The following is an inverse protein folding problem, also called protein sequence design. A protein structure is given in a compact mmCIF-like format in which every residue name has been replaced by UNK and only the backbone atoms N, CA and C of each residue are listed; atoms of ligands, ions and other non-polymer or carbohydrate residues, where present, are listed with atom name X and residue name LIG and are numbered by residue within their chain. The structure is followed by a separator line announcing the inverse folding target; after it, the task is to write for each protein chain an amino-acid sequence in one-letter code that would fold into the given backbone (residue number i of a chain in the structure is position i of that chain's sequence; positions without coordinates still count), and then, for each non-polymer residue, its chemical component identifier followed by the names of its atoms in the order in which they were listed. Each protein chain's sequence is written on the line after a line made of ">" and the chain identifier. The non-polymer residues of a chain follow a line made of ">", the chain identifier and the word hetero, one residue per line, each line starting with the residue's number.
data_IF_539060356416
#
_entry.id   IF_539060356416
#
_cell.length_a   1.000
_cell.length_b   1.000
_cell.length_c   1.000
_cell.angle_alpha   90.00
_cell.angle_beta   90.00
_cell.angle_gamma   90.00
#
_symmetry.space_group_name_H-M   'P 1'
#
loop_
_entity.id
_entity.type
_entity.pdbx_description
1 polymer ?
#
# COMPACT_ATOMS: atom_id res chain seq x y z
N UNK A 1 -2.45 -18.66 -1.85
CA UNK A 1 -2.08 -17.94 -2.94
C UNK A 1 -1.24 -16.47 -2.81
N UNK A 2 0.01 -16.37 -3.70
CA UNK A 2 1.24 -15.74 -3.50
C UNK A 2 0.58 -14.15 -4.15
N UNK A 3 1.08 -12.48 -3.80
CA UNK A 3 0.93 -11.39 -4.08
C UNK A 3 1.04 -11.76 -5.94
N UNK A 4 2.22 -12.54 -6.17
CA UNK A 4 2.96 -12.07 -7.42
C UNK A 4 1.22 -12.93 -8.47
N UNK A 5 0.90 -14.40 -8.37
CA UNK A 5 0.38 -14.87 -8.97
C UNK A 5 -1.55 -14.22 -8.80
N UNK A 6 -1.86 -13.48 -7.51
CA UNK A 6 -3.14 -12.57 -7.72
C UNK A 6 -2.77 -11.52 -8.64
N UNK A 7 -1.37 -11.11 -8.84
CA UNK A 7 -1.21 -9.68 -9.43
C UNK A 7 -1.14 -10.18 -10.87
N UNK A 8 -0.53 -11.14 -10.93
CA UNK A 8 -0.17 -11.76 -12.92
C UNK A 8 -2.32 -12.06 -13.45
N UNK A 9 -2.79 -12.85 -12.52
CA UNK A 9 -4.25 -12.96 -12.62
C UNK A 9 -5.00 -11.45 -13.14
N UNK A 10 -4.83 -10.80 -11.84
CA UNK A 10 -5.04 -9.67 -12.44
C UNK A 10 -4.56 -9.04 -13.85
N UNK A 11 -3.80 -8.84 -13.89
CA UNK A 11 -3.20 -7.99 -15.26
C UNK A 11 -3.91 -8.76 -16.19
N UNK A 12 -4.02 -9.48 -16.09
CA UNK A 12 -4.29 -10.33 -17.69
C UNK A 12 -5.92 -10.53 -17.45
N UNK A 13 -6.47 -10.08 -16.38
CA UNK A 13 -7.95 -9.73 -16.41
C UNK A 13 -8.58 -8.71 -16.71
N UNK A 14 -7.90 -7.83 -16.43
CA UNK A 14 -8.06 -6.28 -16.45
C UNK A 14 -7.63 -5.45 -17.14
N UNK A 15 -7.01 -6.04 -18.24
CA UNK A 15 -6.23 -5.83 -19.59
C UNK A 15 -5.03 -4.34 -19.06
N UNK A 16 -4.48 -4.28 -17.80
CA UNK A 16 -3.77 -3.66 -17.47
C UNK A 16 -2.37 -4.14 -17.71
N UNK A 17 -1.28 -3.32 -17.99
CA UNK A 17 0.17 -3.44 -18.54
C UNK A 17 0.96 -2.81 -18.03
N UNK A 18 2.57 -3.59 -18.06
CA UNK A 18 3.25 -3.11 -17.06
C UNK A 18 3.80 -1.42 -17.37
N UNK A 19 3.07 -0.62 -17.78
CA UNK A 19 3.64 0.68 -17.35
C UNK A 19 2.49 0.70 -15.97
N UNK A 20 1.31 0.33 -15.92
CA UNK A 20 0.68 0.48 -15.18
C UNK A 20 1.13 -0.29 -13.81
N UNK A 21 2.02 -0.70 -13.49
CA UNK A 21 2.74 -1.47 -12.04
C UNK A 21 4.04 -1.63 -13.10
N UNK A 22 5.29 -1.01 -11.99
CA UNK A 22 6.49 -1.14 -12.16
C UNK A 22 7.27 -2.46 -11.32
N UNK A 23 7.76 -3.34 -11.13
CA UNK A 23 8.63 -4.53 -10.63
C UNK A 23 9.89 -4.83 -11.06
N UNK A 24 11.22 -4.91 -9.49
CA UNK A 24 10.70 -4.57 -8.75
C UNK A 24 11.68 -3.18 -8.53
N UNK A 25 11.71 -2.17 -7.27
CA UNK A 25 12.11 -1.17 -7.34
C UNK A 25 13.65 -1.27 -6.58
N UNK A 26 14.84 -1.29 -6.67
CA UNK A 26 15.92 -1.43 -6.45
C UNK A 26 15.92 -0.63 -5.18
N UNK A 27 15.02 0.28 -4.66
CA UNK A 27 15.45 1.33 -3.97
C UNK A 27 14.28 0.96 -2.99
N UNK A 28 14.02 -0.05 -2.64
CA UNK A 28 12.81 -0.50 -1.94
C UNK A 28 12.74 0.08 -0.20
N UNK A 29 13.85 -0.31 0.12
CA UNK A 29 14.68 0.15 1.35
C UNK A 29 14.19 1.80 1.67
N UNK A 30 14.86 2.66 0.71
CA UNK A 30 14.28 3.99 1.06
C UNK A 30 13.77 4.47 0.49
N UNK A 31 12.11 4.27 -0.08
CA UNK A 31 10.81 4.55 0.11
C UNK A 31 10.15 4.23 1.23
N UNK A 32 10.69 2.85 1.67
CA UNK A 32 10.46 2.31 2.90
C UNK A 32 10.32 3.50 4.23
N UNK A 33 11.94 3.85 4.23
CA UNK A 33 12.64 4.88 5.39
C UNK A 33 11.31 5.95 5.35
N UNK A 34 11.23 6.73 4.18
CA UNK A 34 10.23 7.76 3.92
C UNK A 34 8.90 7.46 4.15
N UNK A 35 8.00 6.45 4.50
CA UNK A 35 6.92 6.10 4.99
C UNK A 35 7.00 5.87 6.53
N UNK A 36 7.94 5.55 6.66
CA UNK A 36 8.27 5.35 8.34
C UNK A 36 8.32 6.44 8.89
N UNK A 37 9.07 7.55 8.38
CA UNK A 37 9.94 8.61 9.04
C UNK A 37 8.13 9.49 8.75
N UNK A 38 7.66 9.46 7.92
CA UNK A 38 6.42 10.41 8.13
C UNK A 38 5.30 9.85 8.48
N UNK A 39 4.87 8.61 8.92
CA UNK A 39 3.41 8.22 8.95
C UNK A 39 3.68 7.40 10.24
N UNK A 40 5.06 6.76 10.31
CA UNK A 40 4.67 5.74 11.45
C UNK A 40 5.55 6.18 12.79
N UNK A 41 5.21 5.67 14.03
CA UNK A 41 5.62 6.01 15.48
C UNK A 41 6.88 5.27 15.62
N UNK A 42 7.86 5.96 15.50
CA UNK A 42 9.08 4.52 16.06
C UNK A 42 9.25 4.10 17.18
N UNK A 43 8.94 2.87 17.29
CA UNK A 43 8.76 2.42 18.48
C UNK A 43 9.94 1.71 19.21
N UNK A 44 10.58 1.15 18.08
CA UNK A 44 12.45 0.40 18.33
C UNK A 44 12.77 0.59 16.94
N UNK A 45 14.33 0.92 16.46
CA UNK A 45 15.03 0.48 15.41
C UNK A 45 15.76 -1.05 15.03
N UNK A 46 14.69 -1.96 15.71
CA UNK A 46 15.10 -3.51 15.38
C UNK A 46 13.70 -3.53 14.27
N UNK A 47 12.71 -3.27 14.73
CA UNK A 47 11.02 -3.56 14.13
C UNK A 47 11.15 -3.11 12.77
N UNK A 48 11.56 -3.56 11.73
CA UNK A 48 11.67 -3.36 10.35
C UNK A 48 10.45 -3.87 9.63
N UNK A 49 9.50 -3.30 8.73
CA UNK A 49 8.59 -3.07 8.37
C UNK A 49 7.44 -3.87 8.78
N UNK A 50 7.32 -4.06 10.06
CA UNK A 50 6.59 -5.10 10.82
C UNK A 50 4.95 -4.14 11.42
N UNK A 51 3.80 -4.38 11.64
CA UNK A 51 2.96 -3.74 12.34
C UNK A 51 2.48 -2.53 11.88
N UNK A 52 2.71 -2.12 10.79
CA UNK A 52 2.56 -0.77 10.16
C UNK A 52 1.05 -0.33 10.81
N UNK A 53 0.45 -1.10 10.03
CA UNK A 53 -1.39 -0.17 10.97
C UNK A 53 -1.11 -0.05 12.04
N UNK A 54 -0.46 -0.72 13.15
CA UNK A 54 -0.88 0.03 14.67
C UNK A 54 0.07 0.58 15.03
N UNK A 55 1.20 0.96 14.22
CA UNK A 55 2.07 2.45 14.24
C UNK A 55 1.47 4.00 13.49
N UNK A 56 0.62 3.46 12.98
CA UNK A 56 0.49 5.16 11.73
C UNK A 56 0.26 6.04 13.13
N UNK A 57 0.87 7.39 12.81
CA UNK A 57 0.92 8.52 13.53
C UNK A 57 -0.66 8.96 12.76
N UNK A 58 -1.52 9.73 14.10
CA UNK A 58 -2.67 10.61 13.36
C UNK A 58 -3.98 9.52 12.62
N UNK A 59 -4.17 8.26 13.06
CA UNK A 59 -5.11 7.05 12.37
C UNK A 59 -6.40 7.62 12.75
N UNK A 60 -6.74 7.74 11.14
CA UNK A 60 -8.36 8.18 10.75
C UNK A 60 -8.58 6.75 10.49
N UNK A 61 -9.93 6.88 10.71
CA UNK A 61 -10.69 5.57 10.17
C UNK A 61 -11.72 6.43 8.52
N UNK A 62 -11.30 5.92 7.79
CA UNK A 62 -11.90 6.74 6.48
C UNK A 62 -12.70 5.69 5.80
N UNK A 63 -13.93 6.15 5.03
CA UNK A 63 -14.50 5.00 3.85
C UNK A 63 -14.34 4.26 2.54
N UNK A 64 -15.28 3.92 1.97
CA UNK A 64 -14.47 3.62 0.53
C UNK A 64 -14.36 4.86 0.05
N UNK A 65 -15.79 5.75 -0.03
CA UNK A 65 -15.63 7.11 -0.88
C UNK A 65 -14.79 8.11 -0.70
N UNK A 66 -13.82 7.99 0.94
CA UNK A 66 -12.76 8.70 0.93
C UNK A 66 -11.81 8.41 0.37
N UNK A 67 -11.29 7.26 0.16
CA UNK A 67 -10.03 6.55 -0.73
C UNK A 67 -10.20 6.88 -2.10
N UNK A 68 -11.34 6.69 -2.45
CA UNK A 68 -11.66 6.94 -4.03
C UNK A 68 -11.24 8.56 -4.32
N UNK A 69 -11.78 9.16 -3.62
CA UNK A 69 -11.71 10.64 -4.27
C UNK A 69 -10.35 10.85 -4.04
N UNK A 70 -9.05 10.44 -3.02
CA UNK A 70 -7.89 10.39 -2.80
C UNK A 70 -7.42 10.01 -4.20
N UNK A 71 -7.40 8.55 -4.95
CA UNK A 71 -6.84 7.75 -5.84
C UNK A 71 -7.01 8.83 -7.06
N UNK A 72 -6.07 9.09 -8.24
CA UNK A 72 -6.69 9.80 -9.14
C UNK A 72 -5.97 8.49 -10.55
N UNK A 73 -6.52 7.80 -11.04
CA UNK A 73 -6.30 6.84 -12.12
C UNK A 73 -4.93 7.23 -13.46
N UNK A 74 -4.76 8.34 -13.38
CA UNK A 74 -3.84 8.93 -14.42
C UNK A 74 -2.19 9.22 -13.33
N UNK A 75 -2.38 9.31 -11.73
CA UNK A 75 -1.61 9.47 -10.96
C UNK A 75 -0.59 8.34 -10.56
N UNK A 76 0.57 8.44 -10.28
CA UNK A 76 1.40 7.77 -9.82
C UNK A 76 1.41 7.43 -7.96
N UNK A 77 1.51 6.05 -7.65
CA UNK A 77 1.61 5.67 -6.21
C UNK A 77 2.50 4.89 -5.54
N UNK A 78 2.85 4.41 -4.42
CA UNK A 78 3.23 3.13 -4.16
C UNK A 78 2.51 2.48 -3.25
N UNK A 79 2.00 1.58 -3.70
CA UNK A 79 1.37 0.09 -3.05
C UNK A 79 2.84 -0.67 -2.87
N UNK A 80 2.49 -1.24 -1.39
CA UNK A 80 3.07 -1.60 -0.35
C UNK A 80 2.47 -3.25 0.27
N UNK A 81 2.88 -3.91 -0.42
CA UNK A 81 1.91 -5.71 -0.71
C UNK A 81 2.50 -6.32 0.74
N UNK A 82 1.81 -6.68 2.09
CA UNK A 82 2.55 -7.00 3.20
C UNK A 82 1.87 -8.94 3.13
N UNK A 83 3.15 -9.75 3.07
CA UNK A 83 3.02 -11.15 3.74
C UNK A 83 2.77 -10.91 4.47
N UNK A 84 1.87 -11.66 5.26
CA UNK A 84 1.48 -11.42 6.55
C UNK A 84 1.71 -12.59 7.24
N UNK A 85 3.55 -12.53 7.22
CA UNK A 85 4.21 -13.44 7.60
C UNK A 85 5.22 -12.42 8.87
N UNK A 86 6.25 -12.84 10.27
CA UNK A 86 6.92 -12.59 10.48
C UNK A 86 8.39 -12.06 9.51
N UNK A 87 8.29 -13.07 8.93
CA UNK A 87 9.63 -13.00 7.88
C UNK A 87 9.40 -12.60 6.45
N UNK A 88 8.20 -12.33 6.07
CA UNK A 88 7.11 -11.71 4.79
C UNK A 88 8.01 -10.78 3.98
N UNK A 89 8.51 -10.96 3.19
CA UNK A 89 8.88 -9.62 2.20
C UNK A 89 7.87 -8.66 2.04
N UNK A 90 7.73 -7.38 2.55
CA UNK A 90 6.85 -6.55 1.90
C UNK A 90 7.39 -6.32 0.33
N UNK A 91 6.23 -6.21 -0.70
CA UNK A 91 6.75 -6.20 -1.69
C UNK A 91 6.53 -4.61 -2.06
N UNK A 92 7.03 -3.65 -2.19
CA UNK A 92 6.63 -2.32 -2.97
C UNK A 92 6.75 -2.18 -4.71
N UNK A 93 5.41 -1.52 -4.89
CA UNK A 93 5.26 -1.35 -6.45
C UNK A 93 5.12 0.04 -6.71
N UNK A 94 5.56 0.48 -7.84
CA UNK A 94 5.16 1.89 -8.75
C UNK A 94 4.37 1.50 -9.14
N UNK A 95 3.17 2.03 -9.23
CA UNK A 95 1.58 2.11 -9.88
C UNK A 95 0.49 3.26 -9.80
N UNK A 96 -0.25 3.32 -11.18
CA UNK A 96 -1.13 3.67 -11.40
C UNK A 96 -2.43 3.76 -10.48
N UNK A 97 -3.12 4.67 -10.70
CA UNK A 97 -4.79 4.51 -9.53
C UNK A 97 -5.18 3.60 -10.00
N UNK A 98 -5.49 3.38 -11.28
CA UNK A 98 -6.29 1.97 -11.95
C UNK A 98 -5.92 0.65 -11.22
N UNK A 99 -4.62 0.19 -11.33
CA UNK A 99 -4.27 -0.69 -10.23
C UNK A 99 -4.43 -0.79 -9.14
N UNK A 100 -4.53 0.28 -8.33
CA UNK A 100 -5.41 0.34 -7.08
C UNK A 100 -6.84 -0.17 -7.20
N UNK A 101 -7.33 0.13 -7.51
CA UNK A 101 -9.38 0.10 -8.25
C UNK A 101 -8.87 -1.13 -8.68
N UNK A 102 -8.00 -2.04 -8.99
CA UNK A 102 -7.88 -3.35 -9.41
C UNK A 102 -7.66 -4.65 -7.84
N UNK A 103 -6.66 -3.51 -7.33
CA UNK A 103 -6.20 -4.36 -5.65
C UNK A 103 -6.67 -4.36 -5.01
N UNK A 104 -7.93 -2.92 -5.06
CA UNK A 104 -8.97 -3.10 -3.74
C UNK A 104 -10.43 -3.98 -3.89
N UNK A 105 -10.24 -4.62 -5.20
CA UNK A 105 -11.11 -5.68 -5.79
C UNK A 105 -10.64 -7.15 -4.95
N UNK A 106 -9.58 -7.31 -4.74
CA UNK A 106 -8.44 -8.61 -4.40
C UNK A 106 -9.09 -9.10 -2.43
N UNK A 107 -9.50 -9.87 -2.43
CA UNK A 107 -10.01 -10.60 -1.06
C UNK A 107 -8.28 -10.99 -0.11
N UNK A 108 -8.45 -10.68 1.03
CA UNK A 108 -7.87 -11.56 2.02
C UNK A 108 -6.57 -10.91 2.35
N UNK A 109 -5.81 -9.71 2.05
CA UNK A 109 -4.12 -9.39 2.02
C UNK A 109 -4.88 -7.72 2.69
N UNK A 110 -3.92 -7.75 3.65
CA UNK A 110 -3.35 -6.26 4.24
C UNK A 110 -2.73 -5.18 3.23
N UNK A 111 -2.49 -4.19 2.72
CA UNK A 111 -1.67 -3.47 1.71
C UNK A 111 -2.17 -1.79 2.08
N UNK A 112 -0.94 -1.16 2.15
CA UNK A 112 -0.54 0.15 2.06
C UNK A 112 -0.93 0.75 0.87
N UNK A 113 -1.43 2.03 0.43
CA UNK A 113 -1.15 3.07 -0.47
C UNK A 113 -0.41 3.77 -0.52
N UNK A 114 0.48 4.88 -0.82
CA UNK A 114 0.92 6.23 -0.07
C UNK A 114 1.06 6.81 -1.52
N UNK A 115 0.58 8.28 -1.14
CA UNK A 115 1.04 9.03 -2.33
C UNK A 115 2.33 9.42 -2.29
N UNK A 116 3.07 9.63 -3.78
CA UNK A 116 4.29 9.30 -4.19
C UNK A 116 5.27 10.97 -3.31
N UNK A 117 4.49 12.15 -2.93
CA UNK A 117 4.84 12.89 -2.28
C UNK A 117 4.81 12.90 -0.81
N UNK A 118 4.68 11.91 -0.45
CA UNK A 118 4.07 11.61 0.91
C UNK A 118 3.35 12.17 1.55
N UNK A 119 2.25 12.97 1.37
CA UNK A 119 1.11 13.70 2.04
C UNK A 119 0.15 12.92 2.66
N UNK A 120 0.32 11.58 2.50
CA UNK A 120 -0.95 10.65 2.59
C UNK A 120 -0.52 9.18 2.91
N UNK A 121 -1.05 8.71 3.54
CA UNK A 121 -0.60 7.01 3.82
C UNK A 121 -1.90 5.91 3.95
N UNK A 122 -2.69 5.33 3.12
CA UNK A 122 -3.91 4.79 3.07
C UNK A 122 -3.41 2.70 3.48
N UNK A 123 -3.87 2.68 4.70
CA UNK A 123 -4.37 1.10 5.08
C UNK A 123 -5.50 0.11 4.67
N UNK A 124 -5.24 -1.43 3.90
CA UNK A 124 -6.87 -1.48 3.59
C UNK A 124 -6.65 -2.84 4.59
N UNK A 125 -7.43 -3.20 5.73
CA UNK A 125 -7.87 -3.88 6.37
C UNK A 125 -8.95 -4.80 6.46
N UNK A 126 -9.37 -5.54 5.14
CA UNK A 126 -10.89 -5.92 4.60
C UNK A 126 -11.04 -7.01 5.03
N UNK A 127 -10.37 -7.77 6.21
CA UNK A 127 -10.76 -8.52 7.13
C UNK A 127 -11.71 -7.73 8.23
N UNK A 128 -11.29 -6.52 8.20
CA UNK A 128 -12.55 -5.63 9.22
C UNK A 128 -13.16 -4.91 8.64
N UNK A 129 -13.37 -4.64 7.66
CA UNK A 129 -13.80 -3.70 6.24
C UNK A 129 -13.27 -2.30 6.67
N UNK A 130 -12.39 -2.08 7.56
CA UNK A 130 -11.73 -0.88 8.19
C UNK A 130 -10.83 -0.12 7.06
N UNK A 131 -10.85 0.66 7.00
CA UNK A 131 -9.73 1.78 6.38
C UNK A 131 -9.28 2.37 6.87
N UNK A 132 -7.64 2.33 7.28
CA UNK A 132 -7.18 3.48 7.95
C UNK A 132 -6.59 4.70 7.16
N UNK A 133 -6.47 6.04 7.59
CA UNK A 133 -5.40 7.15 6.77
C UNK A 133 -4.80 7.51 7.56
N UNK A 134 -3.82 8.08 7.60
CA UNK A 134 -2.65 8.90 8.63
C UNK A 134 -2.13 9.79 7.18
N UNK A 135 -2.11 10.52 7.73
CA UNK A 135 -1.88 12.36 6.91
C UNK A 135 -0.90 13.13 7.57
N UNK A 136 -0.06 13.70 7.22
CA UNK A 136 0.98 14.81 7.64
C UNK A 136 0.06 16.05 7.64
N UNK A 137 -0.49 16.58 8.89
CA UNK A 137 -1.31 18.14 9.29
C UNK A 137 -0.40 19.26 8.92
#
# INVERSE_FOLDING_TARGET
>A
MFWEEKIEFFIKSKKLTTKDLSIPYTFWSEVFKEIEKHFLIKTDAKYTYQNWENRLKNKHIINMEDYKQRIKNDKKYWVILTNGTPSGINLLYDCNGCFIDAITQLHGNNYFVCDKKYNWLVTFNKSKNNYFLSQLN
#
